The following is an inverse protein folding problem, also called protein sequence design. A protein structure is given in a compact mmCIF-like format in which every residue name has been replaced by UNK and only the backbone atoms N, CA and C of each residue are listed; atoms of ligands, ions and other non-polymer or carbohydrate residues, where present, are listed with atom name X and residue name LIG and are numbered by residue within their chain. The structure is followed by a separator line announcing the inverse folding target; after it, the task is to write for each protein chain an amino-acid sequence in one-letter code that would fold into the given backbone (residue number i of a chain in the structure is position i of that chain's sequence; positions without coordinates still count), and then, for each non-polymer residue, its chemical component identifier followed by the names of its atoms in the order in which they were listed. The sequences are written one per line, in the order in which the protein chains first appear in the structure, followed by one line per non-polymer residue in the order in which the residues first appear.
data_IF_311640667789
#
_entry.id   IF_311640667789
#
_cell.length_a   1.000
_cell.length_b   1.000
_cell.length_c   1.000
_cell.angle_alpha   90.00
_cell.angle_beta   90.00
_cell.angle_gamma   90.00
#
_symmetry.space_group_name_H-M   'P 1'
#
loop_
_entity.id
_entity.type
_entity.pdbx_description
1 polymer ?
#
# COMPACT_ATOMS: atom_id res chain seq x y z
N UNK A 1 1.39 53.22 -46.62
CA UNK A 1 0.81 52.68 -45.42
C UNK A 1 0.86 51.44 -45.55
N UNK A 2 1.20 50.59 -44.51
CA UNK A 2 0.93 48.72 -44.32
C UNK A 2 1.27 48.06 -44.93
N UNK A 3 2.46 47.53 -44.42
CA UNK A 3 2.79 45.82 -44.71
C UNK A 3 3.04 45.39 -43.23
N UNK A 4 2.12 45.14 -42.49
CA UNK A 4 2.37 44.36 -41.36
C UNK A 4 2.20 42.85 -41.70
N UNK A 5 3.50 41.90 -41.22
CA UNK A 5 3.93 40.51 -41.17
C UNK A 5 2.91 40.26 -40.00
N UNK A 6 2.27 39.42 -40.02
CA UNK A 6 1.40 38.65 -38.97
C UNK A 6 2.60 37.47 -38.38
N UNK A 7 3.11 37.29 -37.43
CA UNK A 7 4.12 36.18 -36.56
C UNK A 7 2.87 35.76 -35.94
N UNK A 8 3.21 34.43 -36.68
CA UNK A 8 2.97 32.96 -36.20
C UNK A 8 3.05 32.57 -34.69
N UNK A 9 2.55 32.43 -33.85
CA UNK A 9 2.47 31.92 -32.57
C UNK A 9 2.54 30.52 -32.61
N UNK A 10 3.26 29.10 -32.29
CA UNK A 10 3.49 28.19 -32.41
C UNK A 10 2.85 27.46 -31.22
N UNK A 11 1.77 27.38 -30.58
CA UNK A 11 1.25 27.10 -29.33
C UNK A 11 1.62 25.48 -29.18
N UNK A 12 2.37 25.17 -28.58
CA UNK A 12 3.28 23.62 -27.90
C UNK A 12 1.88 23.00 -26.94
N UNK A 13 1.14 22.74 -27.55
CA UNK A 13 -0.03 21.56 -26.90
C UNK A 13 1.21 19.97 -26.42
N UNK A 14 0.76 20.42 -24.98
CA UNK A 14 2.10 19.36 -23.87
C UNK A 14 0.51 17.98 -23.45
N UNK A 15 0.46 17.33 -24.80
CA UNK A 15 -0.12 16.00 -24.24
C UNK A 15 0.28 15.14 -23.12
N UNK A 16 -0.24 15.50 -22.09
CA UNK A 16 -0.24 14.26 -20.76
C UNK A 16 -0.81 13.16 -21.38
N UNK A 17 -0.24 12.11 -21.76
CA UNK A 17 -0.80 10.80 -22.13
C UNK A 17 -1.30 10.20 -20.42
N UNK A 18 -2.26 10.08 -19.99
CA UNK A 18 -2.42 9.50 -19.04
C UNK A 18 -3.09 8.30 -19.34
N UNK A 19 -2.04 7.53 -19.17
CA UNK A 19 -2.31 6.00 -19.03
C UNK A 19 -3.33 5.11 -18.15
N UNK A 20 -4.28 4.54 -18.89
CA UNK A 20 -6.06 4.16 -18.51
C UNK A 20 -5.05 3.11 -17.53
N UNK A 21 -6.08 3.26 -16.48
CA UNK A 21 -5.78 2.52 -14.96
C UNK A 21 -6.75 0.74 -15.48
N UNK A 22 -6.83 1.13 -16.17
CA UNK A 22 -7.33 -0.60 -16.14
C UNK A 22 -6.48 -1.33 -16.72
N UNK A 23 -4.89 -0.91 -17.33
CA UNK A 23 -3.96 -1.99 -17.45
C UNK A 23 -2.78 -1.91 -17.09
N UNK A 24 -2.92 -1.28 -15.40
CA UNK A 24 -1.60 -1.59 -14.88
C UNK A 24 -1.83 -2.52 -14.37
N UNK A 25 -0.75 -3.44 -13.89
CA UNK A 25 -0.95 -4.95 -13.37
C UNK A 25 -1.32 -4.38 -11.46
N UNK A 26 -1.46 -6.00 -10.81
CA UNK A 26 -1.71 -5.55 -9.44
C UNK A 26 -0.25 -5.38 -9.11
N UNK A 27 1.11 -6.22 -9.52
CA UNK A 27 2.23 -5.95 -8.95
C UNK A 27 2.42 -4.27 -8.82
N UNK A 28 2.33 -3.67 -9.80
CA UNK A 28 2.92 -2.16 -10.40
C UNK A 28 2.16 -1.29 -9.21
N UNK A 29 0.85 -1.77 -8.52
CA UNK A 29 0.05 -0.69 -7.37
C UNK A 29 1.20 -1.72 -6.40
N UNK A 30 1.71 -2.75 -6.09
CA UNK A 30 2.48 -2.62 -5.15
C UNK A 30 4.13 -2.48 -5.18
N UNK A 31 4.66 -2.30 -6.16
CA UNK A 31 5.56 -2.10 -6.79
C UNK A 31 5.90 -0.50 -6.47
N UNK A 32 4.68 0.55 -6.79
CA UNK A 32 4.56 1.76 -6.31
C UNK A 32 4.23 1.97 -4.89
N UNK A 33 3.70 1.54 -4.39
CA UNK A 33 3.68 1.33 -2.36
C UNK A 33 4.78 1.44 -2.11
N UNK A 34 5.63 0.37 -2.33
CA UNK A 34 6.89 0.15 -1.63
C UNK A 34 7.65 1.26 -2.03
N UNK A 35 7.87 1.69 -3.15
CA UNK A 35 9.03 2.88 -3.66
C UNK A 35 8.28 3.97 -2.97
N UNK A 36 6.70 4.25 -3.23
CA UNK A 36 6.87 5.55 -2.37
C UNK A 36 6.95 5.75 -0.84
N UNK A 37 6.77 4.56 -0.07
CA UNK A 37 6.80 4.81 1.16
C UNK A 37 8.17 4.18 1.48
N UNK A 38 9.16 3.80 0.94
CA UNK A 38 10.55 2.87 1.22
C UNK A 38 11.43 3.78 2.43
N UNK A 39 10.81 5.06 2.65
CA UNK A 39 11.67 5.43 3.80
C UNK A 39 10.68 4.84 5.54
N UNK A 40 9.73 4.46 5.17
CA UNK A 40 9.03 3.91 6.63
C UNK A 40 9.89 2.57 7.53
N UNK A 41 10.28 2.32 6.92
CA UNK A 41 11.33 1.35 7.71
C UNK A 41 12.36 2.31 8.50
N UNK A 42 13.10 3.48 7.96
CA UNK A 42 13.96 3.86 8.56
C UNK A 42 13.16 5.62 9.30
N UNK A 43 12.13 5.68 8.96
CA UNK A 43 11.67 7.05 9.17
C UNK A 43 10.18 6.87 9.79
N UNK A 44 9.61 6.37 10.72
CA UNK A 44 8.78 5.80 11.20
C UNK A 44 7.43 7.17 10.85
N UNK A 45 8.12 8.32 11.26
CA UNK A 45 6.90 9.32 10.82
C UNK A 45 6.80 9.88 9.73
N UNK A 46 7.44 9.35 8.78
CA UNK A 46 6.71 9.24 7.21
C UNK A 46 5.83 8.30 6.65
N UNK A 47 5.31 7.47 7.94
CA UNK A 47 4.60 6.34 7.61
C UNK A 47 2.95 6.38 6.77
N UNK A 48 2.75 4.83 5.77
CA UNK A 48 1.44 5.05 4.91
C UNK A 48 0.56 5.21 5.56
N UNK A 49 0.50 5.13 7.26
CA UNK A 49 -0.87 4.81 7.95
C UNK A 49 -1.27 6.10 8.50
N UNK A 50 -0.48 7.10 8.68
CA UNK A 50 -0.64 8.42 8.95
C UNK A 50 -0.72 9.12 7.91
N UNK A 51 -0.83 8.89 6.75
CA UNK A 51 -1.31 9.59 5.68
C UNK A 51 -2.57 10.07 5.13
N UNK A 52 -2.98 11.21 4.71
CA UNK A 52 -4.19 11.33 4.43
C UNK A 52 -5.12 10.50 3.59
N UNK A 53 -6.40 10.34 3.95
CA UNK A 53 -7.14 9.22 3.16
C UNK A 53 -7.01 9.27 1.22
N UNK A 54 -7.01 10.29 1.05
CA UNK A 54 -6.96 10.36 -0.34
C UNK A 54 -5.72 9.62 -0.85
N UNK A 55 -4.60 9.85 0.34
CA UNK A 55 -3.52 9.50 -0.44
C UNK A 55 -3.59 7.27 -0.01
N UNK A 56 -3.88 7.09 0.73
CA UNK A 56 -3.96 6.00 1.45
C UNK A 56 -5.31 5.26 0.30
N UNK A 57 -5.71 5.95 0.08
CA UNK A 57 -7.30 5.17 -1.10
C UNK A 57 -6.51 5.23 -2.61
N UNK A 58 -5.70 5.74 -2.72
CA UNK A 58 -4.61 5.06 -4.59
C UNK A 58 -4.21 3.78 -4.01
N UNK A 59 -3.64 3.38 -3.23
CA UNK A 59 -3.42 2.04 -2.43
C UNK A 59 -4.51 0.65 -1.94
N UNK A 60 -5.13 1.45 -1.15
CA UNK A 60 -5.92 0.59 -0.59
C UNK A 60 -7.23 0.49 -1.48
N UNK A 61 -8.29 -0.72 -1.30
CA UNK A 61 -10.02 -0.22 -1.44
C UNK A 61 -10.79 0.44 -0.51
N UNK A 62 -11.79 0.90 -1.17
CA UNK A 62 -12.00 2.19 -0.26
C UNK A 62 -13.18 1.49 1.03
N UNK A 63 -13.44 0.20 1.23
CA UNK A 63 -13.55 -0.55 2.60
C UNK A 63 -12.26 -0.74 3.33
N UNK A 64 -11.01 -0.89 2.82
CA UNK A 64 -10.05 -1.22 3.81
C UNK A 64 -9.09 -0.07 4.02
N UNK A 65 -9.53 1.43 3.66
CA UNK A 65 -9.06 2.69 3.58
C UNK A 65 -10.09 3.12 4.72
N UNK A 66 -11.43 3.01 4.93
CA UNK A 66 -12.29 3.13 6.28
C UNK A 66 -11.79 2.94 6.91
N UNK A 67 -11.83 1.24 7.65
CA UNK A 67 -10.79 0.50 8.31
C UNK A 67 -9.82 0.89 8.97
N UNK A 68 -8.57 1.18 7.91
CA UNK A 68 -7.17 2.11 8.90
C UNK A 68 -7.73 3.46 8.78
N UNK A 69 -8.51 4.02 8.66
CA UNK A 69 -9.04 5.44 9.16
C UNK A 69 -9.17 5.19 10.12
N UNK A 70 -10.55 4.65 10.11
CA UNK A 70 -11.32 4.64 11.52
C UNK A 70 -10.52 4.23 12.35
N UNK A 71 -9.11 3.54 12.76
CA UNK A 71 -8.30 2.41 13.80
C UNK A 71 -7.03 4.06 13.79
N UNK A 72 -7.16 5.02 12.84
CA UNK A 72 -5.70 6.02 13.24
C UNK A 72 -6.98 6.76 14.05
N UNK A 73 -8.20 7.16 13.40
CA UNK A 73 -8.77 7.88 14.63
C UNK A 73 -9.14 7.77 16.05
N UNK A 74 -9.32 5.94 16.05
CA UNK A 74 -9.19 5.87 17.80
C UNK A 74 -7.83 6.08 18.58
N UNK A 75 -6.58 5.60 17.91
CA UNK A 75 -5.56 5.98 18.08
C UNK A 75 -5.27 7.31 18.45
N UNK A 76 -5.81 8.25 17.82
CA UNK A 76 -6.00 9.71 17.87
C UNK A 76 -6.86 9.93 18.94
N UNK A 77 -7.41 9.78 19.06
CA UNK A 77 -8.49 10.06 20.16
C UNK A 77 -8.62 9.47 21.72
N UNK A 78 -7.85 7.99 21.74
CA UNK A 78 -7.71 7.55 22.87
C UNK A 78 -5.93 7.93 23.29
N UNK A 79 -4.77 8.31 22.00
CA UNK A 79 -3.86 8.44 22.76
C UNK A 79 -3.01 6.79 22.92
N UNK A 80 -3.57 5.68 22.48
CA UNK A 80 -3.37 4.19 22.80
C UNK A 80 -3.38 3.40 21.59
N UNK A 81 -2.50 2.79 21.45
CA UNK A 81 -2.91 1.69 20.27
C UNK A 81 -3.94 1.18 20.44
N UNK A 82 -4.64 1.00 19.09
CA UNK A 82 -6.16 0.01 18.80
C UNK A 82 -5.54 -0.91 18.41
N UNK A 83 -6.08 -1.01 17.25
CA UNK A 83 -5.93 -2.53 16.73
C UNK A 83 -5.18 -3.11 15.74
N UNK A 84 -4.35 -1.89 14.92
CA UNK A 84 -2.78 -2.46 14.70
C UNK A 84 -1.80 -1.64 15.82
N UNK A 85 -0.97 -2.51 15.76
CA UNK A 85 0.64 -2.55 16.75
C UNK A 85 1.25 -2.60 15.88
N UNK A 86 1.43 -2.58 14.71
CA UNK A 86 2.46 -2.71 14.14
C UNK A 86 2.84 -2.12 12.89
N UNK A 87 3.97 -1.92 12.28
CA UNK A 87 3.98 -1.59 10.96
C UNK A 87 3.46 -1.96 9.80
N UNK A 88 2.42 -1.28 9.32
CA UNK A 88 1.63 -2.08 8.03
C UNK A 88 2.15 -2.97 7.02
N UNK A 89 3.36 -1.77 6.06
CA UNK A 89 3.74 -2.19 5.58
C UNK A 89 4.66 -3.56 5.37
N UNK A 90 5.56 -3.34 6.58
CA UNK A 90 6.63 -4.10 7.42
C UNK A 90 6.29 -5.64 7.92
N UNK A 91 4.97 -5.24 8.33
CA UNK A 91 5.05 -6.87 9.60
C UNK A 91 5.50 -6.74 10.75
N UNK A 92 5.71 -5.76 10.94
CA UNK A 92 6.87 -5.84 12.40
C UNK A 92 6.53 -4.19 12.89
N UNK A 93 6.92 -4.50 14.32
CA UNK A 93 7.01 -3.67 15.62
C UNK A 93 7.94 -2.56 15.18
N UNK A 94 9.12 -3.26 14.64
CA UNK A 94 10.78 -2.47 14.36
C UNK A 94 11.25 -3.23 12.93
N UNK A 95 10.70 -2.50 12.18
CA UNK A 95 10.91 -2.82 10.73
C UNK A 95 12.77 -2.61 10.47
N UNK A 96 13.33 -3.69 10.09
CA UNK A 96 14.61 -3.58 9.66
C UNK A 96 14.88 -4.31 8.05
N UNK A 97 13.82 -3.94 7.62
CA UNK A 97 13.49 -4.48 6.17
C UNK A 97 14.52 -3.69 5.33
N UNK A 98 15.74 -4.04 3.88
CA UNK A 98 16.19 -3.25 3.74
C UNK A 98 16.21 -3.55 1.74
N UNK A 99 15.70 -4.64 2.14
CA UNK A 99 15.13 -5.37 0.63
C UNK A 99 13.72 -5.69 0.50
N UNK A 100 13.29 -5.45 -0.65
CA UNK A 100 12.00 -5.62 -1.02
C UNK A 100 12.21 -6.32 -2.28
N UNK A 101 11.36 -7.71 -2.26
CA UNK A 101 10.98 -8.20 -3.48
C UNK A 101 9.75 -8.61 -3.58
N UNK A 102 9.09 -8.21 -5.15
CA UNK A 102 7.65 -8.43 -5.65
C UNK A 102 8.12 -9.21 -6.20
N UNK A 103 6.64 -10.14 -6.14
CA UNK A 103 6.40 -11.47 -6.89
C UNK A 103 4.82 -11.68 -7.27
N UNK A 104 4.72 -12.20 -8.51
CA UNK A 104 3.57 -12.47 -8.84
C UNK A 104 2.90 -13.85 -8.53
N UNK A 105 2.22 -14.50 -8.49
CA UNK A 105 1.38 -15.61 -8.22
C UNK A 105 0.81 -16.45 -9.51
N UNK A 106 0.50 -17.50 -9.60
CA UNK A 106 -0.27 -18.24 -10.39
C UNK A 106 -2.14 -17.20 -10.63
N UNK A 107 -2.59 -16.70 -8.94
CA UNK A 107 -3.61 -16.13 -8.85
C UNK A 107 -3.19 -14.47 -9.61
N UNK A 108 -4.08 -14.02 -11.05
CA UNK A 108 -3.38 -12.89 -10.79
C UNK A 108 -3.98 -11.42 -9.69
N UNK A 109 -4.97 -11.67 -9.04
CA UNK A 109 -5.27 -11.12 -8.27
C UNK A 109 -4.48 -10.90 -6.81
N UNK A 110 -3.53 -11.78 -6.68
CA UNK A 110 -2.41 -12.01 -5.17
C UNK A 110 -1.07 -11.44 -6.02
N UNK A 111 -0.29 -10.62 -5.05
CA UNK A 111 0.86 -10.18 -5.43
C UNK A 111 1.68 -10.60 -3.83
N UNK A 112 2.90 -11.44 -3.81
CA UNK A 112 3.58 -11.56 -2.52
C UNK A 112 4.66 -10.38 -2.69
N UNK A 113 4.95 -9.87 -1.51
CA UNK A 113 5.96 -9.25 -0.61
C UNK A 113 6.75 -10.13 0.20
N UNK A 114 7.84 -10.35 -0.33
CA UNK A 114 9.36 -10.51 0.67
C UNK A 114 10.03 -9.71 1.04
N UNK A 115 10.14 -9.55 2.22
CA UNK A 115 10.74 -8.22 2.79
C UNK A 115 12.33 -8.93 3.46
N UNK A 116 13.10 -8.58 3.37
CA UNK A 116 14.69 -9.06 3.61
C UNK A 116 15.15 -7.62 4.76
N UNK A 117 15.50 -8.31 5.64
CA UNK A 117 16.68 -7.17 6.65
C UNK A 117 18.05 -7.21 6.72
N UNK A 118 18.80 -6.63 7.61
CA UNK A 118 20.13 -7.02 8.20
C UNK A 118 20.60 -9.06 8.12
N UNK A 119 21.79 -8.99 8.15
CA UNK A 119 22.17 -10.59 8.31
C UNK A 119 22.03 -10.91 9.80
N UNK A 120 21.00 -11.97 10.01
CA UNK A 120 20.38 -12.83 10.64
C UNK A 120 19.08 -12.53 11.03
N UNK A 121 18.50 -11.06 10.20
CA UNK A 121 17.27 -10.86 9.87
C UNK A 121 15.75 -11.86 10.25
N UNK A 122 14.76 -11.82 10.14
CA UNK A 122 13.73 -12.99 9.65
C UNK A 122 13.53 -12.52 7.99
N UNK A 123 13.76 -13.07 6.96
CA UNK A 123 12.58 -13.20 5.75
C UNK A 123 10.97 -12.80 6.09
N UNK A 124 10.38 -12.31 5.96
CA UNK A 124 9.04 -11.68 6.02
C UNK A 124 8.05 -11.96 4.60
N UNK A 125 7.52 -12.67 4.71
CA UNK A 125 6.37 -12.86 3.23
C UNK A 125 5.56 -12.63 3.74
N UNK A 126 4.65 -11.17 3.16
CA UNK A 126 3.30 -11.14 2.87
C UNK A 126 2.67 -10.99 2.01
N UNK A 127 1.27 -11.70 2.13
CA UNK A 127 0.34 -11.53 0.56
C UNK A 127 -0.71 -10.32 0.35
N UNK A 128 -0.14 -9.67 -0.56
CA UNK A 128 -1.45 -8.95 -1.00
C UNK A 128 -2.47 -9.13 -1.63
N UNK A 129 -3.88 -9.37 -1.24
CA UNK A 129 -5.07 -10.12 -2.29
C UNK A 129 -5.70 -8.14 -2.99
N UNK A 130 -5.29 -7.82 -4.11
CA UNK A 130 -6.10 -7.21 -4.98
C UNK A 130 -7.22 -7.50 -5.53
N UNK A 131 -7.87 -6.10 -5.91
CA UNK A 131 -9.17 -6.14 -6.70
C UNK A 131 -9.23 -4.72 -7.59
N UNK A 132 -9.46 -5.21 -8.83
CA UNK A 132 -9.94 -4.47 -9.86
C UNK A 132 -10.33 -3.60 -9.95
N UNK A 133 -10.68 -2.41 -8.98
CA UNK A 133 -11.50 -1.24 -9.43
C UNK A 133 -11.97 -0.37 -10.37
N UNK A 134 -13.28 0.58 -10.58
CA UNK A 134 -13.04 1.70 -11.66
C UNK A 134 -12.12 2.40 -11.54
N UNK A 135 -10.68 2.68 -10.52
CA UNK A 135 -9.53 3.40 -10.20
C UNK A 135 -8.64 2.73 -10.38
N UNK A 136 -8.72 1.32 -10.98
CA UNK A 136 -7.47 0.13 -10.91
C UNK A 136 -7.19 -0.22 -9.61
N UNK A 137 -6.67 -1.25 -9.83
CA UNK A 137 -6.03 -2.39 -9.00
C UNK A 137 -6.11 -2.05 -7.49
N UNK A 138 -6.48 -2.22 -6.30
CA UNK A 138 -6.30 -1.99 -4.86
C UNK A 138 -6.41 -2.67 -3.97
N UNK A 139 -5.61 -2.90 -3.01
CA UNK A 139 -5.46 -3.57 -1.97
C UNK A 139 -6.54 -3.77 -1.21
N UNK A 140 -7.26 -5.16 -1.67
CA UNK A 140 -8.01 -5.84 -0.78
C UNK A 140 -7.99 -6.50 0.64
N UNK A 141 -6.96 -6.49 0.92
CA UNK A 141 -6.07 -7.35 2.40
C UNK A 141 -4.49 -7.60 1.76
N UNK A 142 -4.01 -7.53 3.32
CA UNK A 142 -2.71 -7.89 3.41
C UNK A 142 -2.79 -9.38 4.42
N UNK A 143 -1.67 -10.45 3.98
CA UNK A 143 -2.12 -11.29 4.83
C UNK A 143 -0.61 -11.83 5.09
N UNK A 144 -0.46 -11.60 7.02
CA UNK A 144 0.99 -11.32 7.42
C UNK A 144 1.21 -12.70 7.60
N UNK A 145 2.16 -13.22 7.70
CA UNK A 145 3.00 -14.09 8.65
C UNK A 145 2.16 -14.84 9.70
N UNK A 146 2.10 -16.10 9.88
CA UNK A 146 1.05 -16.97 10.74
C UNK A 146 -0.33 -16.87 10.38
N UNK A 147 -0.63 -15.87 9.03
CA UNK A 147 -2.21 -15.85 8.41
C UNK A 147 -2.68 -14.79 8.98
N UNK A 148 -2.45 -14.05 9.74
CA UNK A 148 -3.30 -12.57 10.14
C UNK A 148 -3.42 -11.90 8.88
N UNK A 149 -4.87 -11.40 8.77
CA UNK A 149 -5.15 -10.95 7.93
C UNK A 149 -5.41 -9.23 8.17
N UNK A 150 -5.32 -8.68 7.27
CA UNK A 150 -5.28 -6.81 8.11
C UNK A 150 -6.61 -6.69 8.01
N UNK A 151 -7.14 -7.10 7.26
CA UNK A 151 -8.49 -6.32 7.28
C UNK A 151 -9.65 -7.49 8.33
N UNK A 152 -8.97 -8.94 8.40
CA UNK A 152 -9.85 -9.10 9.51
C UNK A 152 -9.36 -8.57 10.75
N UNK A 153 -8.02 -8.05 10.81
CA UNK A 153 -7.49 -7.41 12.13
C UNK A 153 -8.38 -6.14 12.41
N UNK A 154 -8.16 -5.17 11.30
CA UNK A 154 -9.29 -3.74 11.62
C UNK A 154 -10.56 -4.06 11.58
N UNK A 155 -10.99 -4.98 10.94
CA UNK A 155 -12.34 -5.35 11.31
C UNK A 155 -12.99 -5.76 12.56
N UNK A 156 -12.18 -5.97 13.66
CA UNK A 156 -12.49 -6.42 14.70
C UNK A 156 -12.91 -7.82 14.93
N UNK A 157 -12.61 -8.83 13.95
CA UNK A 157 -13.25 -10.46 13.79
C UNK A 157 -12.23 -10.84 14.44
N UNK A 158 -12.39 -12.18 15.28
CA UNK A 158 -11.69 -13.17 15.98
C UNK A 158 -10.82 -13.77 14.67
N UNK A 159 -9.24 -13.40 15.09
CA UNK A 159 -8.47 -14.14 13.77
C UNK A 159 -8.36 -15.24 14.12
N UNK A 160 -8.72 -16.51 13.24
CA UNK A 160 -8.90 -17.98 14.37
C UNK A 160 -7.61 -18.63 14.77
N UNK A 161 -7.44 -18.38 15.82
CA UNK A 161 -6.06 -18.73 17.00
C UNK A 161 -6.03 -20.40 16.07
N UNK A 162 -4.49 -20.81 15.85
CA UNK A 162 -4.44 -22.09 15.66
C UNK A 162 -4.12 -22.54 16.88
N UNK A 163 -4.83 -24.04 16.76
CA UNK A 163 -4.37 -24.67 18.13
C UNK A 163 -3.03 -24.96 18.37
N UNK A 164 -2.86 -25.02 19.71
CA UNK A 164 -1.89 -25.43 19.97
C UNK A 164 -0.70 -26.69 19.12
N UNK A 165 0.18 -26.30 18.77
CA UNK A 165 0.78 -27.80 18.12
C UNK A 165 1.37 -28.73 19.20
N UNK A 166 1.02 -30.00 19.77
CA UNK A 166 1.19 -31.01 20.50
C UNK A 166 3.24 -31.07 20.67
#
# INVERSE_FOLDING_TARGET
MHHGRPGIIIAIAIVLAAMPAKAQRPQATIDRLYKDFRSEAEHPELSFVDQPRAVIGRYLDSSLTELLVADRACATRTHEICRLDFALLWGSQDPDAHDVTIRRTKDPSVVVAGLGGSEGSRYIEMRYHLVNTTNGWRVHDIVYPQRLSLRALLSGRPVPRRPARP
#
